data_IF_409184564101
#
_entry.id   IF_409184564101
#
_cell.length_a   1.000
_cell.length_b   1.000
_cell.length_c   1.000
_cell.angle_alpha   90.00
_cell.angle_beta   90.00
_cell.angle_gamma   90.00
#
_symmetry.space_group_name_H-M   'P 1'
#
loop_
_entity.id
_entity.type
_entity.pdbx_description
1 polymer ?
#
# COMPACT_ATOMS: atom_id res chain seq x y z
N UNK A 1 4.23 -9.30 -16.51
CA UNK A 1 3.94 -10.46 -15.28
C UNK A 1 3.47 -9.64 -14.14
N UNK A 2 2.33 -10.50 -13.81
CA UNK A 2 1.98 -10.25 -11.85
C UNK A 2 3.08 -11.17 -10.67
N UNK A 3 3.57 -10.34 -9.87
CA UNK A 3 4.53 -10.81 -9.23
C UNK A 3 4.04 -11.78 -8.22
N UNK A 4 3.99 -12.58 -7.28
CA UNK A 4 3.15 -13.09 -6.49
C UNK A 4 2.45 -12.58 -5.40
N UNK A 5 3.26 -11.72 -5.14
CA UNK A 5 2.78 -10.66 -3.40
C UNK A 5 3.58 -9.66 -3.97
N UNK A 6 3.38 -8.54 -2.61
CA UNK A 6 3.80 -7.36 -2.26
C UNK A 6 5.68 -7.45 -1.87
N UNK A 7 5.94 -8.57 -1.76
CA UNK A 7 7.22 -8.59 -1.06
C UNK A 7 8.19 -9.11 -2.79
N UNK A 8 7.70 -9.96 -3.42
CA UNK A 8 8.07 -10.46 -4.63
C UNK A 8 8.32 -9.28 -5.22
N UNK A 9 7.36 -8.15 -5.62
CA UNK A 9 7.19 -7.33 -6.26
C UNK A 9 8.06 -5.81 -6.07
N UNK A 10 8.25 -5.56 -4.81
CA UNK A 10 9.01 -4.67 -3.96
C UNK A 10 10.83 -4.96 -4.22
N UNK A 11 10.67 -6.90 -4.23
CA UNK A 11 12.15 -7.01 -4.54
C UNK A 11 12.75 -7.06 -5.68
N UNK A 12 11.82 -7.22 -6.87
CA UNK A 12 12.15 -7.14 -8.57
C UNK A 12 11.95 -5.69 -9.27
N UNK A 13 11.49 -5.27 -8.50
CA UNK A 13 10.81 -4.06 -9.23
C UNK A 13 11.17 -2.57 -8.39
N UNK A 14 12.59 -1.86 -8.99
CA UNK A 14 13.23 -0.74 -8.53
C UNK A 14 12.21 0.52 -8.26
N UNK A 15 11.44 0.60 -9.33
CA UNK A 15 10.52 1.75 -9.08
C UNK A 15 9.70 1.63 -8.08
N UNK A 16 9.04 0.06 -8.17
CA UNK A 16 7.74 -0.39 -7.18
C UNK A 16 8.71 -0.32 -5.51
N UNK A 17 9.47 -0.58 -5.25
CA UNK A 17 10.22 -0.34 -4.08
C UNK A 17 10.55 1.25 -4.06
N UNK A 18 11.00 1.76 -4.69
CA UNK A 18 11.18 3.46 -4.45
C UNK A 18 10.06 3.71 -3.90
N UNK A 19 8.97 3.76 -4.59
CA UNK A 19 7.63 3.88 -4.62
C UNK A 19 7.06 3.67 -3.03
N UNK A 20 7.36 2.18 -2.71
CA UNK A 20 6.77 1.45 -1.43
C UNK A 20 7.65 2.36 -0.12
N UNK A 21 9.02 2.47 -0.52
CA UNK A 21 9.93 3.52 0.50
C UNK A 21 9.89 4.66 0.70
N UNK A 22 8.90 5.45 0.13
CA UNK A 22 8.79 6.67 0.11
C UNK A 22 7.37 7.27 1.08
N UNK A 23 6.53 6.05 1.27
CA UNK A 23 5.34 6.11 1.84
C UNK A 23 5.65 6.20 3.39
N UNK A 24 5.10 6.50 4.10
CA UNK A 24 4.74 6.74 5.74
C UNK A 24 4.66 5.28 6.32
N UNK A 25 5.64 5.21 6.97
CA UNK A 25 5.64 3.49 7.72
C UNK A 25 4.42 2.30 8.04
N UNK A 26 3.41 3.76 8.57
CA UNK A 26 2.25 2.98 8.98
C UNK A 26 1.31 2.77 7.27
N UNK A 27 1.38 3.44 6.65
CA UNK A 27 1.17 2.92 5.35
C UNK A 27 2.08 1.42 4.67
N UNK A 28 3.43 1.00 5.23
CA UNK A 28 4.17 0.23 4.61
C UNK A 28 3.19 -0.94 5.43
N UNK A 29 3.23 -0.03 6.52
CA UNK A 29 2.65 -1.93 7.46
C UNK A 29 1.40 -2.23 7.33
N UNK A 30 0.62 -0.94 6.51
CA UNK A 30 -1.10 -1.19 6.03
C UNK A 30 -0.91 -2.45 4.81
N UNK A 31 0.04 -2.21 4.37
CA UNK A 31 0.03 -2.15 2.61
C UNK A 31 0.89 -3.90 2.80
N UNK A 32 1.94 -4.05 3.75
CA UNK A 32 2.26 -5.76 4.52
C UNK A 32 1.07 -6.63 5.27
N UNK A 33 0.60 -5.92 5.47
CA UNK A 33 -0.29 -6.42 5.85
C UNK A 33 -1.21 -7.56 4.59
N UNK A 34 -1.63 -6.65 3.56
CA UNK A 34 -2.25 -7.40 2.40
C UNK A 34 -1.38 -7.60 1.13
N UNK A 35 0.18 -8.24 1.19
CA UNK A 35 0.93 -8.32 1.05
C UNK A 35 0.35 -9.29 -0.29
N UNK A 36 -0.76 -10.52 0.02
CA UNK A 36 -0.77 -11.28 -1.04
C UNK A 36 -2.23 -10.43 -2.35
N UNK A 37 -2.31 -9.81 -2.29
CA UNK A 37 -2.78 -9.17 -3.34
C UNK A 37 -2.71 -8.05 -4.06
N UNK A 38 -1.21 -7.52 -3.94
CA UNK A 38 -0.51 -6.75 -4.45
C UNK A 38 0.21 -7.64 -5.30
N UNK A 39 0.35 -7.38 -6.35
CA UNK A 39 0.75 -8.33 -7.38
C UNK A 39 1.73 -7.18 -8.85
N UNK A 40 1.27 -6.13 -8.70
CA UNK A 40 1.98 -4.80 -9.70
C UNK A 40 1.69 -3.84 -9.50
N UNK A 41 2.22 -2.83 -9.87
CA UNK A 41 2.90 -1.10 -9.57
C UNK A 41 1.24 -1.05 -9.28
N UNK A 42 0.36 -0.97 -10.51
CA UNK A 42 -0.48 -0.61 -9.89
C UNK A 42 -1.41 -1.06 -8.63
N UNK A 43 -1.50 -2.32 -8.70
CA UNK A 43 -2.38 -3.28 -7.45
C UNK A 43 -1.85 -1.82 -6.52
N UNK A 44 0.26 -1.47 -5.83
CA UNK A 44 0.63 -0.95 -5.25
C UNK A 44 -0.26 0.73 -4.88
N UNK A 45 0.02 0.62 -5.86
CA UNK A 45 -1.13 2.57 -5.90
C UNK A 45 -2.55 2.38 -5.79
N UNK A 46 -3.21 1.65 -6.47
CA UNK A 46 -4.79 1.43 -5.95
C UNK A 46 -4.79 1.08 -4.38
N UNK A 47 -3.93 0.36 -3.99
CA UNK A 47 -4.16 -0.27 -2.44
C UNK A 47 -3.87 0.93 -1.76
N UNK A 48 -2.45 1.71 -2.02
CA UNK A 48 -1.83 2.82 -1.15
C UNK A 48 -3.53 3.99 -1.28
N UNK A 49 -4.16 4.31 -2.30
CA UNK A 49 -5.18 5.16 -2.07
C UNK A 49 -6.51 4.67 -1.62
N UNK A 50 -6.42 3.04 -1.47
CA UNK A 50 -7.76 2.96 -0.50
C UNK A 50 -7.12 3.09 1.02
N UNK A 51 -5.91 2.40 1.76
CA UNK A 51 -6.21 3.30 2.76
C UNK A 51 -5.97 4.46 3.28
N UNK A 52 -5.46 4.81 2.37
CA UNK A 52 -5.48 6.48 2.44
C UNK A 52 -6.64 7.04 3.03
N UNK A 53 -8.16 6.73 2.06
CA UNK A 53 -9.28 7.33 1.75
C UNK A 53 -9.78 6.47 3.01
N UNK A 54 -9.61 5.38 3.24
CA UNK A 54 -10.10 5.17 4.41
C UNK A 54 -9.60 5.62 5.75
N UNK A 55 -8.27 5.68 6.32
CA UNK A 55 -7.87 6.13 7.14
C UNK A 55 -8.30 7.45 7.30
N UNK A 56 -8.31 8.42 6.21
CA UNK A 56 -9.08 9.66 6.32
C UNK A 56 -10.44 9.31 6.91
N UNK A 57 -11.15 8.72 6.44
CA UNK A 57 -12.42 8.31 6.68
C UNK A 57 -13.15 8.55 8.28
N UNK A 58 -12.13 7.38 8.63
CA UNK A 58 -11.95 6.85 9.75
C UNK A 58 -11.43 8.12 11.03
N UNK A 59 -10.11 8.72 10.47
CA UNK A 59 -9.65 9.70 11.38
C UNK A 59 -11.12 11.08 11.40
N UNK A 60 -11.61 11.13 10.19
CA UNK A 60 -12.89 12.53 10.41
C UNK A 60 -14.50 11.93 11.27
N UNK A 61 -14.43 10.53 11.08
CA UNK A 61 -15.20 9.79 11.76
C UNK A 61 -15.16 10.39 13.79
N UNK A 62 -14.06 9.80 13.88
CA UNK A 62 -13.72 9.80 15.28
C UNK A 62 -13.52 11.84 15.82
N UNK A 63 -13.57 12.80 15.18
CA UNK A 63 -13.68 14.07 15.24
C UNK A 63 -14.81 14.59 15.58
N UNK A 64 -16.00 14.27 15.09
CA UNK A 64 -17.43 14.11 14.91
C UNK A 64 -17.97 13.78 16.03
N UNK A 65 -17.71 12.98 16.62
CA UNK A 65 -17.76 12.07 18.02
C UNK A 65 -17.09 12.13 19.13
#
# INVERSE_FOLDING_TARGET
MPYKNLHSLIQKSRSSRSYFLSLPVPLQMQLHQQNDFIHTADDLHRQTEYIQRYNHQVEVSRMLF
#
